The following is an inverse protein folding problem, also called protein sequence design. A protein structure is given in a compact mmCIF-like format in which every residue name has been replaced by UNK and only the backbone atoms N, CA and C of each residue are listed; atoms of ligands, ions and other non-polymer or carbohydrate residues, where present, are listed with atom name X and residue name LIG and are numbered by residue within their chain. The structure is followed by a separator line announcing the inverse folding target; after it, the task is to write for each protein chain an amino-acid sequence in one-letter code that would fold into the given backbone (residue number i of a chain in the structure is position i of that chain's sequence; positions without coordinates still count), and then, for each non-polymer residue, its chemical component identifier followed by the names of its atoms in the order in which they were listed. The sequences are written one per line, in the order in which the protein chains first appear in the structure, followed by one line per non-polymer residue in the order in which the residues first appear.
data_IF_057358625434
#
_entry.id   IF_057358625434
#
_cell.length_a   1.000
_cell.length_b   1.000
_cell.length_c   1.000
_cell.angle_alpha   90.00
_cell.angle_beta   90.00
_cell.angle_gamma   90.00
#
_symmetry.space_group_name_H-M   'P 1'
#
loop_
_entity.id
_entity.type
_entity.pdbx_description
1 polymer ?
#
# COMPACT_ATOMS: atom_id res chain seq x y z
N UNK A 1 18.85 6.35 -45.40
CA UNK A 1 20.47 6.95 -44.68
C UNK A 1 20.23 6.95 -43.33
N UNK A 2 21.77 6.69 -43.32
CA UNK A 2 22.41 6.36 -41.90
C UNK A 2 21.76 7.24 -40.03
N UNK A 3 20.94 6.29 -40.06
CA UNK A 3 20.49 6.45 -38.02
C UNK A 3 21.32 6.74 -37.43
N UNK A 4 22.65 7.21 -37.57
CA UNK A 4 23.47 7.59 -36.61
C UNK A 4 23.04 9.01 -36.13
N UNK A 5 22.54 9.07 -34.46
CA UNK A 5 21.88 10.10 -33.76
C UNK A 5 23.15 10.64 -33.62
N UNK A 6 23.10 12.19 -33.76
CA UNK A 6 24.16 12.99 -33.19
C UNK A 6 24.32 13.13 -31.88
N UNK A 7 25.63 12.68 -31.07
CA UNK A 7 26.01 12.30 -30.39
C UNK A 7 25.67 13.66 -29.23
N UNK A 8 25.85 15.31 -29.82
CA UNK A 8 25.27 16.35 -28.97
C UNK A 8 23.69 16.02 -28.51
N UNK A 9 23.30 15.87 -29.81
CA UNK A 9 21.44 15.68 -29.76
C UNK A 9 20.95 14.13 -28.80
N UNK A 10 21.53 13.26 -28.51
CA UNK A 10 21.48 12.46 -27.36
C UNK A 10 22.04 12.75 -26.41
N UNK A 11 22.80 13.75 -25.95
CA UNK A 11 23.08 14.25 -24.70
C UNK A 11 22.50 15.18 -24.17
N UNK A 12 21.61 16.06 -25.57
CA UNK A 12 20.66 17.27 -25.13
C UNK A 12 19.69 16.54 -24.20
N UNK A 13 18.90 15.29 -24.86
CA UNK A 13 17.84 14.53 -24.54
C UNK A 13 18.26 13.92 -23.51
N UNK A 14 19.25 13.13 -23.01
CA UNK A 14 19.64 12.86 -21.98
C UNK A 14 19.53 13.97 -20.73
N UNK A 15 20.02 15.10 -20.92
CA UNK A 15 20.15 16.10 -19.91
C UNK A 15 18.94 16.55 -19.43
N UNK A 16 17.83 16.80 -20.85
CA UNK A 16 16.45 17.30 -20.73
C UNK A 16 15.95 16.28 -19.79
N UNK A 17 15.98 15.18 -20.05
CA UNK A 17 14.99 13.89 -19.40
C UNK A 17 15.31 13.88 -17.79
N UNK A 18 17.29 13.99 -17.48
CA UNK A 18 17.22 13.99 -16.06
C UNK A 18 16.64 15.35 -15.07
N UNK A 19 16.84 16.30 -15.67
CA UNK A 19 15.68 17.76 -15.35
C UNK A 19 14.32 16.96 -14.99
N UNK A 20 13.66 16.36 -16.42
CA UNK A 20 12.23 16.44 -16.04
C UNK A 20 12.08 14.95 -14.71
N UNK A 21 12.80 14.36 -14.71
CA UNK A 21 12.75 12.95 -13.58
C UNK A 21 12.97 13.64 -12.20
N UNK A 22 14.20 14.42 -11.87
CA UNK A 22 14.27 14.59 -10.52
C UNK A 22 13.74 15.95 -10.16
N UNK A 23 12.81 16.82 -10.61
CA UNK A 23 11.58 17.62 -10.35
C UNK A 23 10.58 16.65 -9.54
N UNK A 24 9.96 17.77 -8.36
CA UNK A 24 9.12 16.73 -7.78
C UNK A 24 7.53 17.16 -8.26
N UNK A 25 6.72 16.01 -8.47
CA UNK A 25 4.95 16.41 -9.17
C UNK A 25 4.45 17.27 -8.41
N UNK A 26 4.60 18.74 -9.47
CA UNK A 26 3.64 20.06 -9.46
C UNK A 26 4.68 20.96 -9.17
N UNK A 27 6.05 21.00 -9.89
CA UNK A 27 6.75 22.16 -10.48
C UNK A 27 6.85 22.02 -11.96
N UNK A 28 6.16 21.08 -12.53
CA UNK A 28 6.53 21.01 -13.87
C UNK A 28 6.50 22.51 -15.17
N UNK A 29 6.39 23.04 -14.68
CA UNK A 29 6.53 24.78 -15.01
C UNK A 29 7.76 25.25 -15.06
N UNK A 30 8.73 25.01 -14.12
CA UNK A 30 10.01 25.39 -14.27
C UNK A 30 10.84 24.15 -14.95
N UNK A 31 11.17 23.04 -14.92
CA UNK A 31 11.32 21.89 -15.70
C UNK A 31 11.02 22.62 -17.08
N UNK A 32 9.61 22.82 -17.87
CA UNK A 32 9.52 23.56 -18.48
C UNK A 32 10.21 24.78 -19.22
N UNK A 33 10.34 25.95 -18.37
CA UNK A 33 10.68 26.90 -18.90
C UNK A 33 13.01 26.74 -18.67
N UNK A 34 13.01 25.08 -18.19
CA UNK A 34 14.52 25.46 -17.73
C UNK A 34 14.60 24.35 -19.29
N UNK A 35 13.89 23.78 -19.61
CA UNK A 35 14.08 22.75 -21.09
C UNK A 35 13.70 23.82 -22.67
N UNK A 36 12.87 24.85 -22.17
CA UNK A 36 12.82 25.90 -22.92
C UNK A 36 14.04 26.42 -23.33
N UNK A 37 14.82 27.39 -22.57
CA UNK A 37 15.92 28.09 -23.13
C UNK A 37 17.02 27.25 -22.91
N UNK A 38 17.14 26.13 -22.43
CA UNK A 38 18.55 25.01 -23.35
C UNK A 38 18.11 24.79 -24.21
N UNK A 39 16.67 24.36 -24.93
CA UNK A 39 16.91 24.44 -26.29
C UNK A 39 16.88 25.63 -27.08
N UNK A 40 16.81 26.81 -26.68
CA UNK A 40 16.81 28.09 -27.11
C UNK A 40 18.26 27.80 -27.35
N UNK A 41 19.10 28.13 -26.15
CA UNK A 41 20.94 28.17 -26.22
C UNK A 41 21.55 26.63 -27.27
N UNK A 42 21.05 25.84 -27.64
CA UNK A 42 21.15 24.69 -28.52
C UNK A 42 20.78 25.27 -30.08
N UNK A 43 19.87 26.14 -30.27
CA UNK A 43 19.32 26.21 -31.17
C UNK A 43 18.17 25.21 -31.97
N UNK A 44 17.65 24.25 -30.61
CA UNK A 44 16.85 23.23 -31.13
C UNK A 44 15.33 23.51 -31.10
N UNK A 45 14.47 23.17 -32.45
CA UNK A 45 13.36 23.32 -32.19
C UNK A 45 12.22 22.50 -31.54
N UNK A 46 11.19 22.72 -31.35
CA UNK A 46 10.48 22.04 -30.30
C UNK A 46 10.16 20.46 -31.62
N UNK A 47 9.89 21.06 -32.74
CA UNK A 47 9.40 19.96 -34.13
C UNK A 47 11.14 19.08 -34.02
N UNK A 48 12.25 19.48 -33.95
CA UNK A 48 13.72 18.34 -33.58
C UNK A 48 13.61 17.55 -32.68
N UNK A 49 13.11 18.04 -31.44
CA UNK A 49 13.10 17.27 -29.99
C UNK A 49 11.94 16.26 -30.55
N UNK A 50 11.18 16.76 -31.05
CA UNK A 50 9.86 15.71 -31.21
C UNK A 50 10.48 14.76 -32.62
N UNK A 51 11.05 15.07 -33.61
CA UNK A 51 11.61 13.96 -34.29
C UNK A 51 12.22 13.04 -33.33
N UNK A 52 13.01 13.63 -32.74
CA UNK A 52 14.15 12.64 -31.69
C UNK A 52 13.82 12.07 -31.18
N UNK A 53 13.05 12.15 -30.00
CA UNK A 53 12.00 11.49 -29.53
C UNK A 53 11.13 9.91 -29.89
N UNK A 54 10.71 10.68 -31.06
CA UNK A 54 9.99 9.32 -32.33
C UNK A 54 10.93 8.61 -32.50
N UNK A 55 11.81 9.36 -33.17
CA UNK A 55 13.21 8.10 -33.21
C UNK A 55 13.81 7.02 -32.66
N UNK A 56 13.99 7.19 -31.97
CA UNK A 56 14.41 6.62 -30.47
C UNK A 56 13.57 5.51 -29.57
N UNK A 57 12.35 5.83 -30.02
CA UNK A 57 11.10 5.17 -29.23
C UNK A 57 11.27 3.76 -30.18
N UNK A 58 10.99 2.72 -29.65
CA UNK A 58 10.95 1.17 -29.66
C UNK A 58 10.23 1.03 -31.50
N UNK A 59 8.75 1.31 -31.57
CA UNK A 59 8.13 1.63 -32.38
C UNK A 59 7.52 2.97 -32.67
N UNK A 60 8.41 3.46 -33.68
CA UNK A 60 7.83 5.04 -34.19
C UNK A 60 6.48 4.64 -34.85
N UNK A 61 5.33 5.49 -34.37
CA UNK A 61 4.57 5.63 -35.20
C UNK A 61 4.77 6.25 -36.37
N UNK A 62 4.01 5.64 -36.92
CA UNK A 62 4.06 5.43 -38.90
C UNK A 62 4.14 6.98 -39.23
N UNK A 63 4.94 7.73 -39.68
CA UNK A 63 5.60 9.07 -40.34
C UNK A 63 3.90 9.00 -41.64
N UNK A 64 2.77 10.05 -40.97
CA UNK A 64 2.32 10.39 -41.58
C UNK A 64 2.85 11.03 -42.96
N UNK A 65 2.03 9.78 -43.94
CA UNK A 65 2.38 10.15 -45.78
C UNK A 65 1.81 11.63 -45.65
N UNK A 66 2.46 12.82 -46.78
CA UNK A 66 1.67 13.66 -47.09
C UNK A 66 0.32 12.76 -48.11
N UNK A 67 -0.63 13.43 -47.37
CA UNK A 67 -1.68 13.07 -47.71
C UNK A 67 -1.97 13.60 -49.18
N UNK A 68 -2.15 12.92 -49.98
CA UNK A 68 -2.72 13.41 -51.41
C UNK A 68 -4.16 14.29 -51.23
N UNK A 69 -3.87 15.46 -51.80
CA UNK A 69 -5.15 16.66 -51.75
C UNK A 69 -6.31 16.06 -51.99
N UNK A 70 -7.34 15.58 -51.17
CA UNK A 70 -8.59 14.83 -51.49
C UNK A 70 -9.22 15.78 -52.15
N UNK A 71 -10.38 15.23 -53.04
CA UNK A 71 -11.68 15.85 -54.09
C UNK A 71 -12.73 16.61 -52.94
N UNK A 72 -12.69 17.80 -52.80
CA UNK A 72 -13.57 18.28 -52.07
C UNK A 72 -14.89 18.38 -51.56
N UNK A 73 -15.01 16.61 -51.21
CA UNK A 73 -16.62 16.39 -50.94
C UNK A 73 -16.16 15.06 -49.78
N UNK A 74 -15.18 14.61 -49.58
CA UNK A 74 -14.78 13.36 -49.28
C UNK A 74 -14.35 14.16 -48.07
N UNK A 75 -14.27 15.22 -47.70
CA UNK A 75 -13.47 15.73 -45.87
C UNK A 75 -14.89 16.30 -44.91
N UNK A 76 -16.06 16.17 -45.67
CA UNK A 76 -17.33 16.56 -44.76
C UNK A 76 -17.75 15.78 -44.17
N UNK A 77 -17.51 14.05 -45.01
CA UNK A 77 -18.33 13.10 -44.27
C UNK A 77 -17.68 12.56 -43.32
N UNK A 78 -16.07 12.45 -43.52
CA UNK A 78 -14.65 12.15 -42.75
C UNK A 78 -15.05 12.84 -41.42
N UNK A 79 -15.25 14.45 -41.74
CA UNK A 79 -15.16 14.72 -40.31
C UNK A 79 -16.21 14.93 -39.17
N UNK A 80 -17.41 14.54 -40.22
CA UNK A 80 -18.77 14.36 -39.49
C UNK A 80 -18.84 13.35 -38.85
N UNK A 81 -18.08 12.17 -39.14
CA UNK A 81 -17.57 10.63 -38.28
C UNK A 81 -16.94 10.87 -37.28
N UNK A 82 -15.63 11.27 -37.85
CA UNK A 82 -15.13 12.04 -36.43
C UNK A 82 -15.44 12.74 -35.07
N UNK A 83 -16.54 13.91 -35.67
CA UNK A 83 -16.84 14.23 -34.76
C UNK A 83 -18.54 13.40 -33.68
N UNK A 84 -18.91 12.53 -34.56
CA UNK A 84 -19.62 11.83 -34.18
C UNK A 84 -19.02 10.75 -32.73
N UNK A 85 -17.88 10.19 -32.94
CA UNK A 85 -16.80 9.40 -32.31
C UNK A 85 -16.68 10.96 -31.20
N UNK A 86 -15.95 11.91 -31.18
CA UNK A 86 -15.84 13.01 -30.31
C UNK A 86 -17.36 12.90 -29.61
N UNK A 87 -17.98 13.27 -30.02
CA UNK A 87 -19.46 12.91 -28.73
C UNK A 87 -19.91 11.65 -28.55
N UNK A 88 -19.23 10.87 -28.80
CA UNK A 88 -19.67 9.51 -27.99
C UNK A 88 -18.46 9.25 -26.83
N UNK A 89 -16.89 9.78 -27.01
CA UNK A 89 -16.44 9.63 -25.93
C UNK A 89 -16.78 10.91 -25.60
N UNK A 90 -17.14 11.78 -25.33
CA UNK A 90 -17.44 12.95 -24.44
C UNK A 90 -18.53 12.31 -23.49
N UNK A 91 -19.61 11.56 -24.21
CA UNK A 91 -20.66 10.72 -23.43
C UNK A 91 -20.32 9.94 -22.44
N UNK A 92 -19.22 9.39 -22.69
CA UNK A 92 -18.57 7.73 -22.31
C UNK A 92 -17.74 8.45 -21.08
N UNK A 93 -16.81 9.42 -21.28
CA UNK A 93 -16.44 10.41 -20.48
C UNK A 93 -17.16 10.92 -18.89
N UNK A 94 -18.65 11.47 -19.49
CA UNK A 94 -19.52 12.29 -18.28
C UNK A 94 -19.85 11.23 -17.63
N UNK A 95 -20.08 10.03 -18.34
CA UNK A 95 -21.05 8.83 -17.27
C UNK A 95 -20.18 8.16 -16.84
N UNK A 96 -18.68 8.07 -17.31
CA UNK A 96 -17.91 7.70 -15.76
C UNK A 96 -17.52 8.43 -15.21
N UNK A 97 -17.62 9.98 -15.12
CA UNK A 97 -17.58 10.91 -14.07
C UNK A 97 -18.51 10.85 -13.15
N UNK A 98 -19.94 10.91 -13.74
CA UNK A 98 -21.16 10.80 -12.77
C UNK A 98 -20.73 9.06 -12.03
N UNK A 99 -20.81 8.14 -12.27
CA UNK A 99 -20.47 6.84 -11.92
C UNK A 99 -19.46 7.28 -10.89
N UNK A 100 -18.38 7.69 -11.12
CA UNK A 100 -16.97 8.13 -10.01
C UNK A 100 -17.77 8.88 -8.56
N UNK A 101 -18.80 9.73 -9.30
CA UNK A 101 -18.94 10.98 -8.25
C UNK A 101 -19.83 10.10 -7.28
N UNK A 102 -21.01 9.35 -7.97
CA UNK A 102 -21.61 8.51 -6.73
C UNK A 102 -20.95 7.39 -6.13
N UNK A 103 -19.73 6.94 -6.61
CA UNK A 103 -18.87 5.91 -6.30
C UNK A 103 -18.16 6.56 -4.93
N UNK A 104 -17.72 7.50 -5.07
CA UNK A 104 -16.86 8.51 -4.08
C UNK A 104 -17.75 9.03 -3.32
N UNK A 105 -19.26 9.48 -3.11
CA UNK A 105 -20.11 9.77 -2.34
C UNK A 105 -20.12 8.42 -1.64
N UNK A 106 -20.52 7.03 -2.03
CA UNK A 106 -20.67 6.03 -1.27
C UNK A 106 -19.41 5.59 -0.76
N UNK A 107 -18.44 5.60 -0.75
CA UNK A 107 -16.72 5.80 -0.02
C UNK A 107 -17.15 6.92 0.92
N UNK A 108 -17.74 7.72 0.87
CA UNK A 108 -17.55 9.21 2.00
C UNK A 108 -18.67 8.40 2.89
N UNK A 109 -19.67 8.15 2.36
CA UNK A 109 -20.78 7.53 3.43
C UNK A 109 -20.19 6.32 4.19
N UNK A 110 -19.54 5.42 3.69
CA UNK A 110 -19.08 4.19 4.31
C UNK A 110 -18.29 4.39 5.17
N UNK A 111 -17.19 5.42 5.08
CA UNK A 111 -16.05 6.17 5.84
C UNK A 111 -16.61 6.57 7.05
N UNK A 112 -18.04 7.60 6.98
CA UNK A 112 -18.53 8.30 7.95
C UNK A 112 -19.23 6.96 8.88
N UNK A 113 -20.00 6.22 8.49
CA UNK A 113 -20.57 5.05 8.99
C UNK A 113 -19.48 4.11 9.85
N UNK A 114 -18.16 3.69 9.09
CA UNK A 114 -16.93 2.89 10.07
C UNK A 114 -16.97 3.95 10.96
N UNK A 115 -16.35 5.56 10.96
CA UNK A 115 -16.03 6.10 11.66
C UNK A 115 -17.18 6.22 13.29
N UNK A 116 -18.58 6.13 13.15
CA UNK A 116 -19.39 6.18 13.54
C UNK A 116 -19.43 4.92 14.44
N UNK A 117 -19.34 3.49 13.99
CA UNK A 117 -18.88 2.68 14.84
C UNK A 117 -17.94 2.61 15.70
N UNK A 118 -16.51 3.30 15.46
CA UNK A 118 -15.44 3.07 15.96
C UNK A 118 -15.72 4.30 17.07
N UNK A 119 -16.59 5.07 17.01
CA UNK A 119 -16.46 6.12 18.11
C UNK A 119 -17.62 5.23 18.92
N UNK A 120 -18.92 4.69 18.52
CA UNK A 120 -19.65 3.78 19.91
C UNK A 120 -18.63 2.73 20.05
N UNK A 121 -17.87 1.92 19.64
CA UNK A 121 -17.26 0.60 20.23
C UNK A 121 -15.98 1.43 21.06
N UNK A 122 -15.48 2.79 20.95
CA UNK A 122 -14.71 3.09 22.08
C UNK A 122 -15.04 4.16 23.06
N UNK A 123 -16.61 4.41 22.82
CA UNK A 123 -17.32 5.24 24.61
C UNK A 123 -18.23 3.44 24.78
N UNK A 124 -18.17 2.45 24.22
CA UNK A 124 -18.94 0.98 25.22
C UNK A 124 -17.55 0.89 25.76
N UNK A 125 -16.03 0.59 24.88
CA UNK A 125 -14.70 0.06 26.29
C UNK A 125 -14.52 1.04 27.01
N UNK A 126 -14.97 2.59 27.07
CA UNK A 126 -14.43 3.36 28.34
C UNK A 126 -15.51 3.42 28.96
N UNK A 127 -16.51 3.04 29.02
CA UNK A 127 -18.03 2.80 29.94
C UNK A 127 -17.49 1.30 31.03
N UNK A 128 -16.86 0.24 30.26
CA UNK A 128 -16.32 -0.93 30.56
C UNK A 128 -15.15 -0.78 31.53
N UNK A 129 -13.96 0.26 31.05
CA UNK A 129 -13.10 0.58 31.50
C UNK A 129 -13.12 1.76 33.06
N UNK A 130 -14.29 2.59 33.05
CA UNK A 130 -14.80 2.93 33.97
C UNK A 130 -15.46 2.30 35.18
N UNK A 131 -16.51 1.23 34.47
CA UNK A 131 -16.99 0.32 35.41
C UNK A 131 -16.02 -0.39 35.96
N UNK A 132 -14.68 -1.16 35.32
CA UNK A 132 -13.76 -1.96 35.97
C UNK A 132 -13.01 -1.12 37.14
N UNK A 133 -12.45 -0.29 36.81
CA UNK A 133 -11.86 0.78 37.63
C UNK A 133 -12.87 1.36 39.29
N UNK A 134 -14.12 1.51 39.23
CA UNK A 134 -15.06 1.42 40.40
C UNK A 134 -14.56 -0.04 41.11
N UNK A 135 -14.99 -1.00 40.23
CA UNK A 135 -15.25 -2.20 40.98
C UNK A 135 -13.56 -2.39 41.61
N UNK A 136 -12.65 -2.36 41.12
CA UNK A 136 -11.04 -2.33 41.39
C UNK A 136 -10.77 -1.25 42.64
N UNK A 137 -11.03 -0.13 42.76
CA UNK A 137 -11.44 0.94 43.52
C UNK A 137 -11.79 0.48 45.34
N UNK A 138 -12.96 -0.16 44.80
CA UNK A 138 -13.70 -0.84 46.41
C UNK A 138 -12.62 -1.59 46.76
N UNK A 139 -12.40 -1.25 48.20
CA UNK A 139 -11.36 -2.11 49.33
C UNK A 139 -11.82 -3.43 49.28
N UNK A 140 -11.33 -4.45 49.06
CA UNK A 140 -11.19 -5.75 49.19
C UNK A 140 -11.60 -5.51 51.03
N UNK A 141 -12.77 -6.42 51.48
CA UNK A 141 -12.75 -6.20 52.88
C UNK A 141 -11.55 -7.32 53.25
N UNK A 142 -10.27 -6.82 54.41
CA UNK A 142 -9.27 -7.49 55.07
C UNK A 142 -9.29 -8.88 55.28
N UNK A 143 -10.45 -9.31 55.62
CA UNK A 143 -10.59 -10.16 55.63
C UNK A 143 -10.31 -11.45 54.71
N UNK A 144 -11.42 -11.05 53.27
CA UNK A 144 -11.02 -12.19 51.74
C UNK A 144 -9.49 -11.91 51.46
N UNK A 145 -8.68 -11.04 51.77
CA UNK A 145 -7.59 -10.79 51.15
C UNK A 145 -6.59 -11.60 51.85
N UNK A 146 -6.46 -12.11 53.57
CA UNK A 146 -6.12 -12.55 54.10
C UNK A 146 -6.34 -14.44 54.00
N UNK A 147 -7.82 -14.72 53.22
CA UNK A 147 -8.12 -15.78 52.72
C UNK A 147 -7.40 -15.99 51.58
N UNK A 148 -7.22 -15.22 50.21
CA UNK A 148 -6.63 -15.60 49.50
C UNK A 148 -5.14 -15.65 49.75
N UNK A 149 -4.83 -15.18 50.44
CA UNK A 149 -2.77 -14.74 50.17
C UNK A 149 -2.56 -16.29 51.43
N UNK A 150 -3.44 -16.98 52.47
CA UNK A 150 -3.31 -18.17 53.02
C UNK A 150 -3.39 -18.84 52.01
N UNK A 151 -4.34 -19.31 50.86
CA UNK A 151 -4.83 -20.16 50.17
C UNK A 151 -3.42 -19.98 49.10
N UNK A 152 -2.98 -19.07 48.26
CA UNK A 152 -1.94 -18.56 47.51
C UNK A 152 -0.94 -19.83 48.49
N UNK A 153 -0.10 -18.90 49.68
CA UNK A 153 0.67 -20.05 50.23
C UNK A 153 1.01 -21.21 50.43
N UNK A 154 -0.58 -21.51 50.74
CA UNK A 154 -0.90 -23.21 51.38
C UNK A 154 -0.73 -23.84 49.84
N UNK A 155 -0.87 -23.60 48.42
CA UNK A 155 -0.70 -24.26 47.52
C UNK A 155 0.84 -24.28 47.02
N UNK A 156 1.39 -22.90 47.37
CA UNK A 156 3.23 -23.02 47.05
C UNK A 156 3.66 -23.98 47.73
N UNK A 157 3.24 -23.70 49.36
CA UNK A 157 3.74 -25.16 50.43
C UNK A 157 3.23 -26.72 49.86
N UNK A 158 2.47 -26.73 49.18
CA UNK A 158 1.69 -28.35 49.08
C UNK A 158 2.32 -28.98 47.56
N UNK A 159 2.62 -27.86 46.77
CA UNK A 159 3.59 -27.95 45.21
C UNK A 159 4.98 -28.24 45.72
N UNK A 160 5.33 -27.75 46.96
CA UNK A 160 6.73 -27.89 47.36
C UNK A 160 7.26 -29.51 48.41
N UNK A 161 6.15 -29.63 49.11
CA UNK A 161 5.86 -30.82 49.61
C UNK A 161 5.82 -32.08 49.13
N UNK A 162 4.88 -32.16 47.96
CA UNK A 162 4.89 -32.86 47.21
C UNK A 162 6.12 -33.42 46.43
N UNK A 163 7.44 -32.53 45.90
CA UNK A 163 8.81 -32.76 45.47
C UNK A 163 9.97 -33.22 46.16
N UNK A 164 9.37 -32.48 47.85
CA UNK A 164 10.30 -33.16 48.65
C UNK A 164 10.38 -34.79 48.68
N UNK A 165 8.83 -35.21 48.80
CA UNK A 165 8.64 -36.97 49.24
C UNK A 165 9.40 -37.54 48.31
N UNK A 166 9.38 -37.27 46.77
CA UNK A 166 9.76 -38.70 45.59
C UNK A 166 10.99 -38.56 45.73
N UNK A 167 11.78 -37.55 46.34
CA UNK A 167 13.35 -37.22 45.94
C UNK A 167 13.69 -38.23 47.08
N UNK A 168 13.31 -38.27 48.53
CA UNK A 168 13.97 -39.42 49.23
C UNK A 168 13.28 -41.33 49.37
N UNK A 169 11.97 -41.28 48.75
CA UNK A 169 11.85 -42.64 48.24
C UNK A 169 12.61 -43.28 46.95
N UNK A 170 13.20 -42.90 46.17
CA UNK A 170 13.88 -42.69 45.71
C UNK A 170 15.46 -43.15 45.60
N UNK A 171 15.89 -43.05 46.66
CA UNK A 171 17.07 -43.29 47.18
C UNK A 171 17.18 -44.85 47.72
N UNK A 172 15.82 -45.40 48.20
CA UNK A 172 15.68 -46.47 48.93
C UNK A 172 15.38 -48.17 48.08
N UNK A 173 16.17 -48.01 46.86
CA UNK A 173 15.85 -49.09 45.94
C UNK A 173 16.52 -50.11 45.88
N UNK A 174 16.95 -51.24 47.05
CA UNK A 174 18.21 -52.26 47.03
C UNK A 174 18.21 -53.04 45.76
N UNK A 175 18.91 -52.79 45.06
CA UNK A 175 19.33 -53.49 43.78
C UNK A 175 19.02 -55.34 43.73
N UNK A 176 18.13 -55.99 43.73
CA UNK A 176 17.57 -57.54 43.51
C UNK A 176 19.57 -58.36 43.03
N UNK A 177 20.23 -59.10 43.86
CA UNK A 177 20.34 -60.23 42.15
C UNK A 177 19.75 -61.91 42.71
N UNK A 178 19.44 -62.27 41.33
CA UNK A 178 18.89 -63.51 40.93
C UNK A 178 19.61 -64.85 41.75
N UNK A 179 18.80 -65.73 41.96
CA UNK A 179 19.89 -67.08 43.04
C UNK A 179 18.90 -67.85 41.97
N UNK A 180 19.40 -68.56 40.77
CA UNK A 180 18.78 -70.24 40.45
C UNK A 180 19.55 -71.20 41.19
N UNK A 181 18.69 -72.20 41.76
CA UNK A 181 19.42 -73.92 41.70
C UNK A 181 17.84 -74.59 41.89
N UNK A 182 18.20 -75.73 41.35
CA UNK A 182 17.58 -77.06 40.98
C UNK A 182 17.01 -77.86 42.97
N UNK A 183 16.24 -78.85 42.54
CA UNK A 183 16.35 -79.77 43.33
C UNK A 183 15.10 -80.16 44.21
N UNK A 184 13.56 -80.82 43.71
CA UNK A 184 13.52 -82.25 43.96
C UNK A 184 12.63 -82.88 43.08
#
# INVERSE_FOLDING_TARGET
MSDKFDPKELKILSDILALVLEEHPGQSANALDALRNRARRNGTTGGALKNLFTAIAPSPPPRAQPRPRAPRGAGAAASATEMQAARVRISQLTESLNRLDIDLRHARARAEELRSQLYLTQQARAETQAALSVMQARPMPRRRSIVVLAFAVGALAGIAGMAGMEFLHALDTPTAPYSATALK
#
